data_IF_337145182232
#
_entry.id   IF_337145182232
#
_cell.length_a   1.000
_cell.length_b   1.000
_cell.length_c   1.000
_cell.angle_alpha   90.00
_cell.angle_beta   90.00
_cell.angle_gamma   90.00
#
_symmetry.space_group_name_H-M   'P 1'
#
loop_
_entity.id
_entity.type
_entity.pdbx_description
1 polymer ?
#
# COMPACT_ATOMS: atom_id res chain seq x y z
N UNK A 1 -60.87 -11.66 -31.75
CA UNK A 1 -62.23 -12.42 -31.96
C UNK A 1 -61.82 -13.71 -31.26
N UNK A 2 -63.22 -13.94 -30.45
CA UNK A 2 -63.01 -15.16 -29.32
C UNK A 2 -62.23 -16.33 -29.42
N UNK A 3 -61.56 -17.08 -28.64
CA UNK A 3 -62.24 -18.23 -28.39
C UNK A 3 -61.05 -18.55 -26.56
N UNK A 4 -61.40 -18.59 -25.55
CA UNK A 4 -61.11 -18.88 -23.76
C UNK A 4 -61.34 -20.66 -23.78
N UNK A 5 -61.06 -20.94 -23.05
CA UNK A 5 -61.25 -22.00 -21.60
C UNK A 5 -60.44 -23.47 -22.25
N UNK A 6 -60.05 -24.43 -21.71
CA UNK A 6 -60.16 -25.23 -20.18
C UNK A 6 -58.72 -25.76 -19.73
N UNK A 7 -59.06 -25.64 -18.58
CA UNK A 7 -57.77 -26.90 -17.81
C UNK A 7 -58.22 -28.32 -17.96
N UNK A 8 -57.88 -29.24 -17.30
CA UNK A 8 -57.46 -30.14 -17.09
C UNK A 8 -56.45 -31.46 -17.05
N UNK A 9 -55.83 -30.89 -15.81
CA UNK A 9 -54.99 -32.42 -14.60
C UNK A 9 -55.76 -33.80 -14.87
N UNK A 10 -54.87 -34.98 -15.34
CA UNK A 10 -54.61 -36.26 -14.63
C UNK A 10 -53.45 -36.84 -14.63
N UNK A 11 -53.12 -36.72 -13.15
CA UNK A 11 -51.86 -37.63 -12.75
C UNK A 11 -52.10 -39.09 -13.19
N UNK A 12 -50.63 -39.91 -13.39
CA UNK A 12 -50.56 -41.16 -12.28
C UNK A 12 -49.05 -41.89 -13.21
N UNK A 13 -47.65 -41.58 -13.03
CA UNK A 13 -46.88 -42.96 -12.75
C UNK A 13 -46.11 -42.70 -12.03
N UNK A 14 -46.09 -42.33 -11.13
CA UNK A 14 -44.52 -42.42 -10.00
C UNK A 14 -44.15 -43.30 -9.11
N UNK A 15 -43.24 -43.97 -9.45
CA UNK A 15 -42.89 -44.92 -8.37
C UNK A 15 -41.39 -46.12 -8.61
N UNK A 16 -40.81 -45.92 -8.29
CA UNK A 16 -38.96 -47.08 -8.23
C UNK A 16 -38.35 -46.14 -9.29
N UNK A 17 -37.74 -44.83 -8.93
CA UNK A 17 -36.56 -44.75 -8.93
C UNK A 17 -35.64 -44.06 -8.14
N UNK A 18 -36.02 -43.93 -6.87
CA UNK A 18 -35.42 -42.82 -6.18
C UNK A 18 -35.65 -43.08 -4.89
N UNK A 19 -34.92 -44.72 -4.02
CA UNK A 19 -34.12 -45.08 -3.19
C UNK A 19 -32.74 -46.18 -3.05
N UNK A 20 -32.14 -45.75 -4.37
CA UNK A 20 -30.95 -46.17 -4.34
C UNK A 20 -29.47 -44.97 -4.54
N UNK A 21 -29.89 -43.99 -3.85
CA UNK A 21 -28.89 -42.73 -4.24
C UNK A 21 -28.75 -41.72 -2.86
N UNK A 22 -28.89 -42.35 -1.91
CA UNK A 22 -28.98 -41.35 -0.80
C UNK A 22 -28.18 -41.82 0.30
N UNK A 23 -27.35 -43.56 0.27
CA UNK A 23 -26.49 -43.86 1.46
C UNK A 23 -25.24 -44.17 0.97
N UNK A 24 -24.82 -43.53 -0.26
CA UNK A 24 -23.22 -43.48 -0.78
C UNK A 24 -23.12 -42.12 -0.41
N UNK A 25 -23.14 -41.07 0.10
CA UNK A 25 -22.97 -40.21 0.24
C UNK A 25 -22.73 -39.71 2.00
N UNK A 26 -23.29 -40.46 2.49
CA UNK A 26 -22.55 -40.61 4.07
C UNK A 26 -21.36 -40.76 4.57
N UNK A 27 -20.41 -41.51 3.71
CA UNK A 27 -19.07 -42.13 4.30
C UNK A 27 -18.17 -41.54 3.96
N UNK A 28 -17.76 -40.32 3.09
CA UNK A 28 -16.74 -39.50 2.73
C UNK A 28 -16.63 -38.71 3.17
N UNK A 29 -17.62 -38.27 4.46
CA UNK A 29 -17.46 -37.09 5.59
C UNK A 29 -16.64 -37.56 7.16
N UNK A 30 -15.92 -38.31 7.21
CA UNK A 30 -15.59 -39.46 8.53
C UNK A 30 -14.39 -39.82 8.02
N UNK A 31 -13.23 -38.70 7.65
CA UNK A 31 -12.12 -39.00 7.64
C UNK A 31 -11.78 -37.97 7.43
N UNK A 32 -11.62 -36.88 8.64
CA UNK A 32 -10.85 -35.69 8.56
C UNK A 32 -9.02 -36.18 8.71
N UNK A 33 -8.38 -35.89 7.95
CA UNK A 33 -6.92 -36.40 8.02
C UNK A 33 -6.56 -35.16 9.02
N UNK A 34 -6.50 -35.26 10.63
CA UNK A 34 -5.99 -34.13 11.29
C UNK A 34 -4.18 -34.03 10.55
N UNK A 35 -3.88 -32.95 10.13
CA UNK A 35 -2.78 -32.57 9.92
C UNK A 35 -2.19 -31.55 11.22
N UNK A 36 -1.84 -32.73 12.48
CA UNK A 36 -1.60 -32.37 13.56
C UNK A 36 0.31 -32.08 13.06
N UNK A 37 0.70 -31.02 12.62
CA UNK A 37 2.17 -30.49 12.36
C UNK A 37 2.39 -29.76 13.27
N UNK A 38 2.61 -30.28 14.89
CA UNK A 38 3.20 -29.50 15.94
C UNK A 38 4.73 -30.21 15.95
N UNK A 39 5.37 -29.65 15.45
CA UNK A 39 7.14 -30.72 15.38
C UNK A 39 7.78 -29.63 16.81
N UNK A 40 7.55 -30.36 17.88
CA UNK A 40 8.72 -30.18 19.31
C UNK A 40 10.19 -30.37 18.88
N UNK A 41 10.69 -29.25 18.93
CA UNK A 41 12.10 -29.13 19.16
C UNK A 41 12.68 -27.59 19.11
N UNK A 42 12.00 -26.67 20.12
CA UNK A 42 13.65 -26.09 20.41
C UNK A 42 12.76 -25.45 21.87
N UNK A 43 13.60 -25.88 22.87
CA UNK A 43 13.61 -25.32 23.92
C UNK A 43 14.81 -25.01 24.55
N UNK A 44 15.47 -24.04 24.87
CA UNK A 44 16.32 -23.14 26.01
C UNK A 44 16.02 -21.50 25.75
N UNK A 45 15.64 -21.06 26.59
CA UNK A 45 15.93 -19.45 25.96
C UNK A 45 15.30 -18.01 26.83
N UNK A 46 13.90 -18.07 26.44
CA UNK A 46 13.51 -17.16 27.44
C UNK A 46 11.62 -17.61 27.26
N UNK A 47 11.03 -17.34 28.90
CA UNK A 47 9.76 -17.31 28.78
C UNK A 47 8.81 -16.36 28.38
N UNK A 48 8.38 -15.89 27.20
CA UNK A 48 7.42 -15.87 26.99
C UNK A 48 6.35 -16.14 27.45
N UNK A 49 5.41 -15.54 28.44
CA UNK A 49 4.30 -16.63 28.85
C UNK A 49 3.13 -15.71 27.91
N UNK A 50 2.90 -15.69 26.95
CA UNK A 50 2.08 -15.42 25.81
C UNK A 50 1.68 -17.48 24.89
N UNK A 51 0.97 -17.85 25.50
CA UNK A 51 0.13 -18.86 24.91
C UNK A 51 -0.28 -18.79 23.60
N UNK A 52 0.74 -19.25 22.59
CA UNK A 52 0.55 -18.84 20.90
C UNK A 52 -0.54 -19.32 20.67
N UNK A 53 -1.82 -20.10 20.90
CA UNK A 53 -3.37 -20.58 20.92
C UNK A 53 -4.11 -19.53 21.38
N UNK A 54 -3.68 -18.58 21.85
CA UNK A 54 -4.53 -17.24 22.24
C UNK A 54 -3.87 -15.89 21.79
N UNK A 55 -2.66 -15.71 20.81
CA UNK A 55 -2.31 -14.50 20.91
C UNK A 55 -3.32 -13.91 19.66
N UNK A 56 -3.72 -14.51 18.42
CA UNK A 56 -4.94 -13.96 17.70
C UNK A 56 -6.42 -13.43 18.33
N UNK A 57 -6.61 -14.33 19.27
CA UNK A 57 -7.95 -14.16 19.92
C UNK A 57 -8.08 -12.51 20.83
N UNK A 58 -6.96 -12.28 21.82
CA UNK A 58 -6.67 -11.10 22.28
C UNK A 58 -6.26 -10.00 21.26
N UNK A 59 -5.69 -10.07 20.51
CA UNK A 59 -5.35 -9.05 19.80
C UNK A 59 -6.62 -8.49 19.29
N UNK A 60 -7.29 -9.50 18.46
CA UNK A 60 -8.66 -9.44 17.57
C UNK A 60 -9.40 -8.59 18.80
N UNK A 61 -9.51 -9.28 19.75
CA UNK A 61 -10.57 -8.28 21.27
C UNK A 61 -9.84 -6.91 21.32
N UNK A 62 -8.88 -6.85 21.12
CA UNK A 62 -8.58 -5.20 21.40
C UNK A 62 -8.95 -4.49 20.24
N UNK A 63 -8.95 -4.91 19.26
CA UNK A 63 -8.90 -3.91 17.70
C UNK A 63 -10.56 -3.78 17.58
N UNK A 64 -11.96 -5.24 17.67
CA UNK A 64 -12.39 -4.95 17.13
C UNK A 64 -13.87 -4.29 18.25
N UNK A 65 -13.54 -3.53 18.70
CA UNK A 65 -14.44 -2.60 19.93
C UNK A 65 -15.23 -3.02 20.36
N UNK A 66 -15.98 -4.49 20.08
CA UNK A 66 -16.95 -4.81 20.85
C UNK A 66 -17.88 -5.36 19.90
N UNK A 67 -17.57 -4.94 18.40
CA UNK A 67 -17.92 -5.60 17.37
C UNK A 67 -18.05 -7.51 17.39
N UNK A 68 -19.21 -8.41 17.61
CA UNK A 68 -19.27 -9.81 17.91
C UNK A 68 -19.53 -9.94 16.56
N UNK A 69 -18.11 -10.40 15.66
CA UNK A 69 -18.36 -11.05 14.78
C UNK A 69 -17.35 -12.18 14.63
N UNK A 70 -17.10 -13.29 15.54
CA UNK A 70 -16.44 -14.40 14.96
C UNK A 70 -16.40 -15.01 13.85
N UNK A 71 -17.28 -14.47 13.45
CA UNK A 71 -17.89 -15.27 11.54
C UNK A 71 -17.67 -13.83 10.61
N UNK A 72 -17.12 -12.79 10.54
CA UNK A 72 -16.79 -11.52 9.56
C UNK A 72 -14.72 -11.82 9.83
N UNK A 73 -14.23 -11.55 10.93
CA UNK A 73 -12.72 -11.74 10.90
C UNK A 73 -11.90 -12.15 11.48
N UNK A 74 -11.03 -13.30 10.80
CA UNK A 74 -10.26 -14.12 11.61
C UNK A 74 -8.61 -13.27 11.88
N UNK A 75 -7.95 -13.14 12.97
CA UNK A 75 -6.72 -12.66 12.45
C UNK A 75 -5.94 -14.13 12.12
N UNK A 76 -5.45 -13.22 11.29
CA UNK A 76 -3.98 -14.45 10.59
C UNK A 76 -3.22 -14.74 11.84
N UNK A 77 -2.94 -15.45 12.34
CA UNK A 77 -1.74 -15.90 13.78
C UNK A 77 -1.26 -17.20 12.81
N UNK A 78 -1.32 -17.60 11.53
CA UNK A 78 -0.68 -18.79 10.96
C UNK A 78 0.77 -18.58 10.38
N UNK A 79 1.79 -19.23 10.45
CA UNK A 79 2.99 -19.13 10.00
C UNK A 79 2.98 -19.23 8.51
N UNK A 80 2.80 -17.95 8.06
CA UNK A 80 2.41 -17.30 6.60
C UNK A 80 4.49 -17.60 5.95
N UNK A 81 5.17 -17.51 6.87
CA UNK A 81 7.01 -17.91 6.25
C UNK A 81 7.09 -18.80 7.07
N UNK A 82 8.79 -19.74 6.76
CA UNK A 82 9.50 -20.00 7.86
C UNK A 82 10.01 -19.36 9.11
N UNK A 83 9.83 -18.02 9.38
CA UNK A 83 10.61 -16.98 10.03
C UNK A 83 9.16 -16.53 10.54
N UNK A 84 8.20 -16.94 10.69
CA UNK A 84 6.90 -16.14 11.32
C UNK A 84 5.42 -16.08 11.27
N UNK A 85 4.59 -16.05 11.91
CA UNK A 85 3.36 -15.52 11.32
C UNK A 85 3.66 -14.15 10.45
N UNK A 86 1.79 -13.90 10.33
CA UNK A 86 2.04 -12.50 9.62
C UNK A 86 1.98 -11.35 9.88
N UNK A 87 1.99 -11.17 11.16
CA UNK A 87 2.58 -10.11 11.70
C UNK A 87 3.76 -10.14 11.99
N UNK A 88 4.90 -11.43 11.89
CA UNK A 88 5.85 -10.84 11.70
C UNK A 88 6.56 -10.21 10.33
N UNK A 89 5.45 -9.46 9.77
CA UNK A 89 5.96 -9.21 8.38
C UNK A 89 7.38 -9.60 7.80
N UNK A 90 7.02 -10.87 7.06
CA UNK A 90 8.70 -11.17 6.35
C UNK A 90 8.76 -11.45 5.51
N UNK A 91 9.48 -10.06 4.84
CA UNK A 91 10.16 -10.50 3.05
C UNK A 91 10.88 -11.25 2.80
N UNK A 92 10.39 -12.06 2.14
CA UNK A 92 11.52 -13.34 1.15
C UNK A 92 12.01 -12.57 -0.49
N UNK A 93 10.94 -11.84 -0.69
CA UNK A 93 11.26 -11.49 -2.74
C UNK A 93 10.78 -10.22 -3.11
N UNK A 94 10.92 -9.31 -4.37
CA UNK A 94 10.08 -8.68 -4.15
C UNK A 94 8.55 -8.95 -4.73
N UNK A 95 8.63 -10.71 -5.12
CA UNK A 95 7.00 -10.64 -5.63
C UNK A 95 6.32 -10.93 -4.61
N UNK A 96 6.42 -10.89 -2.95
CA UNK A 96 5.68 -10.75 -2.02
C UNK A 96 5.03 -9.44 -2.11
N UNK A 97 5.76 -8.23 -2.33
CA UNK A 97 4.63 -7.01 -2.63
C UNK A 97 3.92 -6.90 -3.85
N UNK A 98 2.55 -7.31 -3.41
CA UNK A 98 1.64 -7.08 -3.85
C UNK A 98 0.85 -5.56 -4.47
N UNK A 99 0.67 -5.21 -5.63
CA UNK A 99 0.90 -3.69 -6.27
C UNK A 99 -0.77 -3.39 -6.06
N UNK A 100 -1.31 -2.58 -5.45
CA UNK A 100 -2.90 -2.17 -5.09
C UNK A 100 -3.03 -0.80 -5.39
N UNK A 101 -3.59 -0.63 -5.86
CA UNK A 101 -4.35 1.20 -6.86
C UNK A 101 -5.27 1.20 -5.87
N UNK A 102 -5.41 2.50 -5.33
CA UNK A 102 -6.32 3.16 -4.83
C UNK A 102 -8.31 2.80 -5.90
N UNK A 103 -9.33 2.64 -5.27
CA UNK A 103 -10.53 2.58 -6.01
C UNK A 103 -10.67 4.12 -6.55
N UNK A 104 -11.07 4.02 -7.84
CA UNK A 104 -11.46 5.54 -8.49
C UNK A 104 -13.13 5.37 -8.17
N UNK A 105 -13.77 6.64 -8.60
CA UNK A 105 -14.83 7.09 -8.07
C UNK A 105 -14.86 7.38 -6.48
N UNK A 106 -14.08 7.61 -6.22
CA UNK A 106 -13.86 7.99 -4.32
C UNK A 106 -12.64 8.41 -3.69
N UNK A 107 -12.83 9.20 -2.72
CA UNK A 107 -11.71 9.46 -2.20
C UNK A 107 -11.17 8.05 -1.33
N UNK A 108 -10.40 8.17 -0.94
CA UNK A 108 -9.67 6.81 -0.59
C UNK A 108 -8.28 7.16 0.59
N UNK A 109 -7.84 7.13 1.25
CA UNK A 109 -6.61 7.03 2.46
C UNK A 109 -5.98 5.75 2.98
N UNK A 110 -5.03 5.53 3.05
CA UNK A 110 -4.13 4.28 3.89
C UNK A 110 -3.33 5.05 4.51
N UNK A 111 -2.66 4.02 5.65
CA UNK A 111 -1.63 4.32 6.74
C UNK A 111 -0.34 3.76 6.21
N UNK A 112 0.67 4.64 6.88
CA UNK A 112 2.07 3.97 6.25
C UNK A 112 3.03 4.24 7.34
N UNK A 113 2.64 2.97 8.38
CA UNK A 113 3.58 3.32 9.77
C UNK A 113 5.04 2.75 9.58
N UNK A 114 5.43 2.34 8.04
CA UNK A 114 7.00 2.28 8.16
C UNK A 114 7.90 3.04 8.86
N UNK A 115 7.48 4.23 9.20
CA UNK A 115 8.72 4.83 9.94
C UNK A 115 8.79 5.42 11.44
N UNK A 116 7.33 4.13 11.83
CA UNK A 116 7.42 4.50 13.60
C UNK A 116 8.04 3.92 14.30
N UNK A 117 8.19 4.79 15.54
CA UNK A 117 9.62 3.97 16.27
C UNK A 117 9.42 4.75 17.84
N UNK A 118 10.35 5.51 17.98
CA UNK A 118 10.98 6.28 19.33
C UNK A 118 9.71 6.99 19.07
N UNK A 119 9.74 8.07 20.73
CA UNK A 119 9.18 9.39 20.77
C UNK A 119 9.87 10.50 20.55
N UNK A 120 10.83 10.55 19.39
CA UNK A 120 11.41 11.67 18.81
C UNK A 120 11.49 11.56 17.11
N UNK A 121 11.69 12.89 16.66
CA UNK A 121 11.86 12.43 15.25
C UNK A 121 13.34 11.45 15.41
N UNK A 122 12.60 10.03 13.63
CA UNK A 122 14.22 10.03 12.99
C UNK A 122 14.05 9.62 11.55
N UNK A 123 15.10 9.55 10.99
CA UNK A 123 15.49 10.33 9.76
C UNK A 123 16.33 11.16 9.44
N UNK A 124 16.81 11.51 8.20
CA UNK A 124 18.09 12.46 7.68
C UNK A 124 17.72 13.68 8.29
N UNK A 125 16.38 14.41 9.40
CA UNK A 125 15.75 15.58 9.81
C UNK A 125 15.32 15.79 10.66
N UNK A 126 16.03 17.05 11.71
CA UNK A 126 15.13 16.53 12.85
C UNK A 126 13.48 17.28 12.80
N UNK A 127 13.33 18.01 11.20
CA UNK A 127 11.68 18.67 10.99
C UNK A 127 10.88 17.14 10.88
N UNK A 128 11.35 16.23 10.67
CA UNK A 128 10.27 15.14 10.59
C UNK A 128 9.56 15.11 11.70
N UNK A 129 8.65 14.37 11.75
CA UNK A 129 7.41 14.28 12.91
C UNK A 129 8.12 13.12 14.08
N UNK A 130 7.65 12.94 15.21
CA UNK A 130 8.00 12.59 16.02
C UNK A 130 6.67 11.58 15.67
N UNK A 131 6.77 10.16 15.81
CA UNK A 131 6.22 9.21 15.13
C UNK A 131 6.07 7.84 15.94
N UNK A 132 5.93 7.86 17.42
CA UNK A 132 6.13 6.89 18.48
C UNK A 132 4.70 5.54 17.86
N UNK A 133 5.43 4.82 18.33
CA UNK A 133 5.00 3.26 18.51
C UNK A 133 5.01 2.64 19.41
N UNK A 134 3.90 2.65 20.84
CA UNK A 134 4.31 2.73 21.93
C UNK A 134 3.56 1.44 22.53
N UNK A 135 4.08 0.20 23.15
CA UNK A 135 3.43 -1.03 23.70
C UNK A 135 2.45 -1.21 24.42
N UNK A 136 1.35 -1.69 24.14
CA UNK A 136 0.46 -1.90 24.99
C UNK A 136 0.43 -2.21 26.41
N UNK A 137 0.06 -2.50 27.68
CA UNK A 137 0.33 -2.21 28.99
C UNK A 137 0.33 -4.29 29.33
N UNK A 138 -0.39 -4.66 28.41
CA UNK A 138 -0.17 -6.19 28.38
C UNK A 138 0.43 -6.90 26.88
N UNK A 139 1.02 -6.29 26.25
CA UNK A 139 2.44 -6.29 25.23
C UNK A 139 1.55 -7.13 24.08
N UNK A 140 0.18 -7.07 23.91
CA UNK A 140 -0.42 -7.89 22.51
C UNK A 140 0.06 -6.73 21.34
N UNK A 141 -0.42 -5.35 21.41
CA UNK A 141 -0.33 -4.39 20.22
C UNK A 141 0.51 -3.52 20.32
N UNK A 142 1.22 -2.87 19.71
CA UNK A 142 1.84 -1.34 19.88
C UNK A 142 0.77 -0.86 19.20
N UNK A 143 0.47 0.79 19.49
CA UNK A 143 -0.16 1.86 19.21
C UNK A 143 0.72 2.63 18.69
N UNK A 144 0.64 2.98 17.35
CA UNK A 144 1.60 3.69 16.05
C UNK A 144 0.75 4.73 15.72
N UNK A 145 1.33 5.98 15.74
CA UNK A 145 1.20 6.99 15.16
C UNK A 145 2.02 6.87 13.90
N UNK A 146 1.39 6.92 12.68
CA UNK A 146 1.84 6.64 10.96
C UNK A 146 0.86 7.90 10.44
N UNK A 147 1.83 8.37 8.84
CA UNK A 147 1.08 9.21 8.42
C UNK A 147 -0.34 8.15 7.64
N UNK A 148 -1.29 9.53 7.60
CA UNK A 148 -2.47 8.94 6.78
C UNK A 148 -1.95 9.69 5.47
N UNK A 149 -1.79 8.40 4.39
CA UNK A 149 -1.68 9.27 2.74
C UNK A 149 -3.13 9.29 2.02
N UNK A 150 -3.64 10.40 1.92
CA UNK A 150 -4.93 10.63 0.93
C UNK A 150 -4.95 10.49 -0.44
N UNK A 151 -5.72 9.96 -1.52
CA UNK A 151 -5.29 10.17 -2.45
C UNK A 151 -5.64 11.71 -3.00
N UNK A 152 -6.50 12.50 -2.50
CA UNK A 152 -6.90 13.62 -2.30
C UNK A 152 -5.65 14.97 -2.30
N UNK A 153 -4.73 14.32 -1.25
CA UNK A 153 -3.12 14.90 -1.23
C UNK A 153 -2.03 14.81 -2.32
N UNK A 154 -1.97 13.23 -2.86
CA UNK A 154 -0.57 12.63 -3.88
C UNK A 154 -1.13 12.34 -5.10
N UNK A 155 -2.54 11.71 -5.30
CA UNK A 155 -3.06 11.42 -6.40
C UNK A 155 -3.72 10.29 -6.25
N UNK A 156 -5.16 10.12 -7.01
CA UNK A 156 -6.39 8.47 -6.84
C UNK A 156 -5.05 7.52 -7.50
N UNK A 157 -4.03 7.84 -8.42
CA UNK A 157 -3.18 6.35 -8.83
C UNK A 157 -1.84 6.13 -8.23
N UNK A 158 -2.03 6.60 -6.90
CA UNK A 158 -0.78 5.91 -6.45
C UNK A 158 -0.51 5.66 -5.85
N UNK A 159 0.11 4.23 -5.87
CA UNK A 159 0.15 2.45 -5.91
C UNK A 159 0.24 2.49 -4.35
N UNK A 160 -0.36 1.80 -3.54
CA UNK A 160 0.39 1.18 -2.52
C UNK A 160 0.99 -0.69 -2.24
N UNK A 161 1.68 -0.98 -1.49
CA UNK A 161 1.90 -2.27 -1.24
C UNK A 161 1.40 -2.93 -0.48
N UNK A 162 1.29 -4.56 -0.97
CA UNK A 162 0.85 -4.85 0.62
C UNK A 162 1.34 -6.37 0.52
N UNK A 163 2.75 -6.70 1.49
CA UNK A 163 3.19 -8.31 1.30
C UNK A 163 2.16 -9.10 1.38
N UNK A 164 2.07 -9.95 1.05
CA UNK A 164 1.04 -11.34 1.14
C UNK A 164 1.33 -11.72 2.42
N UNK A 165 2.70 -12.06 2.82
CA UNK A 165 2.54 -12.68 3.78
C UNK A 165 2.62 -12.34 5.16
N UNK A 166 1.91 -10.62 4.96
CA UNK A 166 1.85 -9.95 6.13
C UNK A 166 -0.12 -9.93 6.45
N UNK A 167 -0.78 -10.30 5.64
CA UNK A 167 -1.94 -9.81 5.67
C UNK A 167 -2.40 -10.55 6.59
N UNK A 168 -3.27 -9.80 7.69
CA UNK A 168 -3.72 -9.79 9.02
C UNK A 168 -5.42 -10.67 9.09
N UNK A 169 -5.61 -10.84 7.73
CA UNK A 169 -7.32 -11.67 7.80
C UNK A 169 -6.39 -12.79 6.79
N UNK A 170 -7.29 -13.78 7.94
CA UNK A 170 -6.73 -15.24 7.79
C UNK A 170 -7.74 -15.64 6.24
N UNK A 171 -8.90 -15.37 5.97
CA UNK A 171 -9.98 -15.75 5.18
C UNK A 171 -9.19 -15.06 3.65
N UNK A 172 -9.20 -13.46 3.76
CA UNK A 172 -8.51 -12.78 2.75
C UNK A 172 -7.22 -13.41 2.29
N UNK A 173 -6.15 -13.59 3.29
CA UNK A 173 -5.14 -14.44 2.98
C UNK A 173 -4.75 -15.72 2.12
N UNK A 174 -5.89 -16.39 2.79
CA UNK A 174 -6.39 -17.81 2.11
C UNK A 174 -6.83 -17.26 0.78
N UNK A 175 -7.94 -16.64 0.30
CA UNK A 175 -8.16 -16.03 -1.13
C UNK A 175 -6.67 -15.77 -1.84
N UNK A 176 -6.44 -14.72 -1.27
CA UNK A 176 -4.77 -14.05 -1.91
C UNK A 176 -3.56 -15.38 -2.41
N UNK A 177 -3.48 -15.96 -1.77
CA UNK A 177 -2.48 -16.83 -2.15
C UNK A 177 -3.15 -18.14 -3.18
N UNK A 178 -4.34 -18.31 -3.21
CA UNK A 178 -5.18 -19.08 -4.28
C UNK A 178 -5.31 -18.08 -5.50
N UNK A 179 -5.27 -16.69 -5.33
CA UNK A 179 -5.21 -16.30 -6.71
C UNK A 179 -3.66 -15.28 -6.84
N UNK A 180 -2.50 -15.50 -5.98
CA UNK A 180 -1.79 -14.83 -6.58
C UNK A 180 -0.52 -15.64 -6.26
N UNK A 181 -0.70 -16.93 -6.16
CA UNK A 181 0.06 -18.05 -5.62
C UNK A 181 0.76 -17.43 -4.21
N UNK A 182 1.07 -18.58 -3.66
CA UNK A 182 2.15 -18.94 -1.80
C UNK A 182 2.92 -17.35 -2.30
N UNK A 183 3.57 -16.85 -3.09
CA UNK A 183 4.51 -15.68 -3.14
C UNK A 183 4.13 -14.79 -3.88
N UNK A 184 3.16 -14.71 -4.35
CA UNK A 184 2.58 -13.42 -5.27
C UNK A 184 2.92 -13.02 -6.73
N UNK A 185 3.72 -14.28 -6.90
CA UNK A 185 4.16 -13.98 -8.40
C UNK A 185 3.25 -13.90 -9.69
N UNK A 186 1.96 -14.46 -8.92
CA UNK A 186 0.72 -14.52 -10.45
C UNK A 186 0.26 -13.73 -10.56
N UNK A 187 0.34 -12.76 -9.29
CA UNK A 187 -0.23 -11.01 -9.73
C UNK A 187 0.62 -10.24 -9.94
N UNK A 188 1.54 -10.36 -9.59
CA UNK A 188 3.10 -10.01 -10.52
C UNK A 188 2.63 -9.40 -12.55
N UNK A 189 2.67 -8.36 -12.83
CA UNK A 189 2.53 -8.20 -13.62
C UNK A 189 1.06 -8.75 -14.71
N UNK A 190 0.35 -9.24 -14.74
CA UNK A 190 -0.87 -10.22 -14.95
C UNK A 190 -2.05 -9.51 -15.20
N UNK A 191 -2.06 -8.32 -14.90
CA UNK A 191 -3.56 -7.46 -14.39
C UNK A 191 -4.52 -7.88 -13.56
N UNK A 192 -4.16 -9.26 -12.75
CA UNK A 192 -5.15 -9.39 -11.73
C UNK A 192 -5.45 -8.62 -10.50
N UNK A 193 -5.60 -8.37 -9.95
CA UNK A 193 -6.47 -7.31 -8.35
C UNK A 193 -6.53 -8.36 -7.73
N UNK A 194 -5.31 -8.39 -7.08
CA UNK A 194 -5.14 -9.68 -5.71
C UNK A 194 -6.26 -8.81 -4.79
N UNK A 195 -7.26 -10.37 -4.20
CA UNK A 195 -7.95 -10.08 -3.27
C UNK A 195 -8.16 -9.31 -2.10
N UNK A 196 -6.75 -9.11 -1.57
CA UNK A 196 -6.31 -7.99 -0.57
C UNK A 196 -6.13 -7.00 -1.03
N UNK A 197 -6.12 -6.14 -2.26
CA UNK A 197 -6.29 -4.81 -2.51
C UNK A 197 -8.26 -4.61 -2.79
N UNK A 198 -8.64 -5.22 -3.10
CA UNK A 198 -10.19 -5.53 -3.14
C UNK A 198 -10.68 -5.45 -1.64
N UNK A 199 -10.17 -5.80 -0.69
CA UNK A 199 -10.79 -5.48 0.56
C UNK A 199 -10.28 -4.40 1.38
N UNK A 200 -9.30 -3.92 0.85
CA UNK A 200 -8.42 -2.84 1.59
C UNK A 200 -9.31 -1.95 0.90
N UNK A 201 -9.16 -1.42 -0.40
CA UNK A 201 -10.21 -0.73 -1.16
C UNK A 201 -11.76 -1.28 -0.50
N UNK A 202 -12.55 -0.70 -0.60
CA UNK A 202 -13.76 -1.15 -0.01
C UNK A 202 -14.09 -1.27 1.27
N UNK A 203 -12.81 -1.48 2.55
CA UNK A 203 -12.85 -1.04 4.16
C UNK A 203 -13.13 -2.71 4.67
N UNK A 204 -13.44 -3.84 3.86
CA UNK A 204 -13.26 -5.26 4.61
C UNK A 204 -12.49 -6.13 5.28
N UNK A 205 -10.94 -5.70 4.98
CA UNK A 205 -9.95 -6.10 5.94
C UNK A 205 -10.22 -6.38 7.16
N UNK A 206 -10.11 -5.48 7.82
CA UNK A 206 -10.71 -5.44 9.36
C UNK A 206 -11.69 -4.89 9.77
N UNK A 207 -12.92 -5.50 10.28
CA UNK A 207 -13.89 -4.72 10.39
C UNK A 207 -13.74 -3.39 11.58
N UNK A 208 -14.64 -2.12 11.21
CA UNK A 208 -14.67 -1.35 12.10
C UNK A 208 -12.69 -0.11 11.87
N UNK A 209 -12.41 -0.55 11.49
CA UNK A 209 -10.58 0.17 10.92
C UNK A 209 -11.28 1.03 9.94
N UNK A 210 -11.17 2.81 10.26
CA UNK A 210 -11.45 3.46 9.20
C UNK A 210 -10.32 3.47 7.98
N UNK A 211 -8.88 2.70 7.76
CA UNK A 211 -7.67 2.64 6.67
C UNK A 211 -7.16 1.82 7.62
N UNK A 212 -5.90 0.68 6.75
CA UNK A 212 -5.51 0.11 6.86
C UNK A 212 -4.04 0.59 6.79
N UNK A 213 -3.17 -0.08 7.95
CA UNK A 213 -1.65 0.30 7.36
C UNK A 213 -0.80 -0.79 6.04
N UNK A 214 -0.54 -0.14 4.61
CA UNK A 214 0.08 -0.73 3.94
C UNK A 214 1.62 -0.06 3.94
N UNK A 215 2.15 -0.35 2.77
CA UNK A 215 3.77 0.30 2.53
C UNK A 215 3.58 1.06 1.05
N UNK A 216 4.10 2.11 1.15
CA UNK A 216 4.16 3.16 0.15
C UNK A 216 5.53 3.69 0.16
N UNK A 217 6.19 3.89 -1.11
CA UNK A 217 7.42 4.94 -1.30
C UNK A 217 7.40 6.65 -0.69
N UNK A 218 6.16 6.99 -0.46
CA UNK A 218 6.17 8.37 0.04
C UNK A 218 7.04 8.26 1.49
N UNK A 219 7.47 9.52 1.34
CA UNK A 219 8.24 9.80 2.45
C UNK A 219 9.75 9.19 2.59
N UNK A 220 9.85 8.38 1.46
CA UNK A 220 11.30 7.33 1.88
C UNK A 220 12.70 8.62 1.81
N UNK A 221 12.39 9.54 0.78
CA UNK A 221 13.50 10.50 0.87
C UNK A 221 13.73 11.13 2.67
N UNK A 222 12.47 11.07 2.98
CA UNK A 222 12.95 11.94 4.43
C UNK A 222 13.57 11.47 5.46
N UNK A 223 13.78 9.49 5.32
CA UNK A 223 13.99 8.81 6.19
C UNK A 223 15.35 7.92 5.86
N UNK A 224 15.71 8.15 4.97
CA UNK A 224 16.52 7.03 4.08
C UNK A 224 17.80 8.47 4.78
N UNK A 225 18.86 7.51 5.18
CA UNK A 225 20.15 8.31 5.31
C UNK A 225 21.15 8.44 3.97
N UNK A 226 21.72 9.92 3.85
CA UNK A 226 22.15 9.88 2.23
C UNK A 226 23.63 9.08 2.33
N UNK A 227 23.80 8.22 3.30
CA UNK A 227 24.53 6.97 2.73
C UNK A 227 24.75 5.90 2.45
N UNK A 228 24.79 4.72 2.18
CA UNK A 228 24.99 3.58 1.79
C UNK A 228 23.64 3.12 2.02
N UNK A 229 23.63 2.96 3.32
CA UNK A 229 22.49 2.05 4.25
C UNK A 229 21.07 3.07 4.49
N UNK A 230 20.10 1.81 4.16
CA UNK A 230 18.73 2.45 3.93
C UNK A 230 17.96 1.89 4.74
N UNK A 231 18.98 0.74 5.59
CA UNK A 231 18.20 0.10 6.84
C UNK A 231 19.33 -0.18 8.00
N UNK A 232 18.01 -0.67 8.84
CA UNK A 232 19.06 -0.80 10.05
C UNK A 232 18.74 -2.79 10.61
N UNK A 233 19.67 -3.25 10.51
CA UNK A 233 19.91 -4.56 10.64
C UNK A 233 19.88 -4.75 12.46
N UNK A 234 18.38 -5.04 12.91
CA UNK A 234 18.62 -5.65 14.21
C UNK A 234 18.49 -7.63 14.15
N UNK A 235 19.19 -8.26 13.68
CA UNK A 235 19.08 -9.52 13.52
C UNK A 235 20.06 -10.40 14.77
N UNK A 236 21.50 -9.89 15.67
CA UNK A 236 22.14 -10.71 16.14
C UNK A 236 21.22 -10.38 17.62
N UNK A 237 21.63 -11.92 18.66
CA UNK A 237 20.79 -12.05 19.24
C UNK A 237 20.99 -10.80 20.76
N UNK A 238 21.85 -10.18 20.61
CA UNK A 238 22.06 -9.09 21.66
C UNK A 238 20.69 -7.64 21.38
N UNK A 239 20.63 -7.83 19.52
CA UNK A 239 19.97 -6.62 19.36
C UNK A 239 18.58 -7.06 18.68
N UNK A 240 17.87 -8.50 18.71
CA UNK A 240 16.60 -9.12 18.45
C UNK A 240 15.51 -8.56 19.64
N UNK A 241 14.36 -8.50 19.33
CA UNK A 241 13.37 -8.24 20.21
C UNK A 241 12.08 -7.95 20.19
N UNK A 242 11.28 -7.17 20.71
CA UNK A 242 9.98 -6.79 20.43
C UNK A 242 9.36 -5.67 19.69
N UNK A 243 8.69 -5.88 18.81
CA UNK A 243 8.86 -4.79 17.52
C UNK A 243 7.03 -4.81 16.97
N UNK A 244 7.01 -4.33 16.37
CA UNK A 244 5.67 -4.05 15.77
C UNK A 244 5.23 -4.45 14.45
N UNK A 245 4.59 -5.27 13.71
CA UNK A 245 3.98 -5.70 12.44
C UNK A 245 3.59 -4.93 11.97
N UNK A 246 3.26 -3.90 11.18
CA UNK A 246 2.34 -2.59 11.21
C UNK A 246 1.36 -2.74 9.91
N UNK A 247 2.26 -3.45 9.59
CA UNK A 247 1.70 -3.95 7.81
C UNK A 247 0.14 -4.87 7.96
N UNK A 248 -0.84 -4.37 7.11
CA UNK A 248 -2.44 -4.75 7.28
C UNK A 248 -3.16 -4.21 8.38
N UNK A 249 -2.31 -3.49 9.71
CA UNK A 249 -3.17 -3.66 10.81
C UNK A 249 -4.04 -2.01 10.94
N UNK A 250 -5.47 -2.28 11.50
CA UNK A 250 -6.48 -1.59 11.50
C UNK A 250 -5.92 -0.41 12.38
N UNK A 251 -6.43 0.84 11.82
CA UNK A 251 -5.85 2.45 11.81
C UNK A 251 -6.85 3.21 12.10
N UNK A 252 -6.72 4.11 12.84
CA UNK A 252 -7.50 5.27 13.45
C UNK A 252 -7.70 6.41 12.96
N UNK A 253 -8.77 7.38 12.49
CA UNK A 253 -8.04 8.92 12.65
C UNK A 253 -8.08 9.59 14.14
N UNK A 254 -7.24 10.47 14.06
CA UNK A 254 -7.02 10.82 15.53
C UNK A 254 -7.60 12.50 14.89
N UNK A 255 -7.56 13.29 14.16
CA UNK A 255 -7.84 14.45 13.55
C UNK A 255 -6.45 15.44 14.32
N UNK A 256 -5.27 14.31 14.01
CA UNK A 256 -4.10 15.24 14.51
C UNK A 256 -2.93 15.24 13.29
N UNK A 257 -2.54 16.37 12.75
CA UNK A 257 -1.65 16.80 12.17
C UNK A 257 -0.20 17.33 12.79
N UNK A 258 0.75 17.13 11.83
CA UNK A 258 2.23 16.97 12.38
C UNK A 258 2.48 18.59 11.62
N UNK A 259 3.62 19.19 11.88
CA UNK A 259 3.71 20.64 11.98
C UNK A 259 3.47 21.05 10.56
N UNK A 260 3.78 19.97 9.40
CA UNK A 260 3.18 20.15 7.98
C UNK A 260 1.97 20.50 7.74
N UNK A 261 1.56 19.85 8.43
CA UNK A 261 -0.17 19.96 8.20
C UNK A 261 -0.39 18.16 7.81
N UNK A 262 0.32 17.35 7.54
CA UNK A 262 0.13 16.10 7.23
C UNK A 262 -0.61 15.72 8.48
N UNK A 263 -1.88 14.53 8.29
CA UNK A 263 -2.46 14.14 9.05
C UNK A 263 -1.67 12.68 9.26
N UNK A 264 -2.11 12.51 10.79
CA UNK A 264 -1.85 11.43 12.07
C UNK A 264 -3.21 10.78 12.07
N UNK A 265 -2.22 9.85 11.78
CA UNK A 265 -3.71 8.26 12.54
C UNK A 265 -3.11 7.52 13.41
N UNK A 266 -3.72 6.45 14.16
CA UNK A 266 -3.48 5.45 15.02
C UNK A 266 -3.70 4.35 14.76
N UNK A 267 -2.37 3.40 14.36
CA UNK A 267 -2.84 2.49 14.29
C UNK A 267 -2.42 1.12 15.43
N UNK A 268 -3.12 0.17 15.34
CA UNK A 268 -2.97 -1.07 16.21
C UNK A 268 -2.48 -2.17 15.90
N UNK A 269 -1.20 -2.06 16.33
CA UNK A 269 0.01 -2.65 15.18
C UNK A 269 0.07 -4.35 16.01
N UNK A 270 -0.41 -5.60 15.60
CA UNK A 270 0.05 -6.83 16.40
C UNK A 270 1.70 -7.08 16.74
N UNK A 271 2.68 -7.01 17.64
CA UNK A 271 3.63 -7.47 18.07
C UNK A 271 4.02 -8.98 17.79
N UNK A 272 6.09 -8.99 17.07
CA UNK A 272 6.19 -9.96 17.24
C UNK A 272 8.08 -9.93 18.07
N UNK A 273 8.63 -11.47 18.40
CA UNK A 273 9.69 -11.00 19.26
C UNK A 273 10.15 -11.98 18.59
N UNK A 274 11.33 -11.49 17.72
CA UNK A 274 12.25 -12.02 17.16
C UNK A 274 13.24 -10.93 16.27
N UNK A 275 14.29 -11.46 15.53
CA UNK A 275 14.32 -10.60 14.03
C UNK A 275 13.76 -9.77 13.61
N UNK A 276 14.47 -8.46 13.46
CA UNK A 276 14.30 -7.78 12.21
C UNK A 276 14.70 -6.39 12.18
N UNK A 277 14.16 -6.09 11.08
CA UNK A 277 14.91 -4.80 9.96
C UNK A 277 14.27 -3.39 10.60
N UNK A 278 14.94 -2.02 10.50
CA UNK A 278 14.19 -1.15 10.26
C UNK A 278 14.55 0.02 9.27
N UNK A 279 13.24 -0.07 8.29
CA UNK A 279 13.17 0.47 7.34
C UNK A 279 14.00 1.92 7.16
N UNK A 280 15.23 2.41 8.49
CA UNK A 280 16.04 3.23 8.22
C UNK A 280 17.47 2.91 8.55
N UNK A 281 18.66 4.02 8.44
CA UNK A 281 19.89 3.48 8.28
C UNK A 281 19.58 4.24 9.52
N UNK A 282 21.11 3.89 10.27
CA UNK A 282 22.10 4.28 11.47
C UNK A 282 21.18 4.49 12.48
N UNK A 283 20.26 3.43 12.45
CA UNK A 283 19.35 3.05 13.85
C UNK A 283 19.47 2.58 15.04
N UNK A 284 19.45 2.77 16.49
CA UNK A 284 19.08 1.96 17.00
C UNK A 284 18.35 1.12 17.32
N UNK A 285 18.57 0.30 17.40
CA UNK A 285 17.85 -1.28 17.43
C UNK A 285 17.06 -1.28 18.58
N UNK A 286 17.18 -0.66 19.72
CA UNK A 286 15.97 -0.22 20.50
C UNK A 286 15.47 0.94 20.58
N UNK A 287 14.10 1.05 20.37
CA UNK A 287 13.65 2.32 19.92
C UNK A 287 13.32 3.46 20.95
N UNK A 288 13.90 3.09 22.21
CA UNK A 288 13.98 3.95 23.69
C UNK A 288 15.51 4.26 23.71
N UNK A 289 16.24 4.39 22.98
CA UNK A 289 18.03 4.81 23.23
C UNK A 289 17.35 6.06 22.37
N UNK A 290 17.92 6.96 22.92
CA UNK A 290 18.40 8.60 21.85
C UNK A 290 18.44 8.07 20.72
N UNK A 291 18.49 8.93 19.86
CA UNK A 291 18.70 8.73 18.14
C UNK A 291 20.03 9.07 18.41
N UNK A 292 20.83 8.56 17.20
CA UNK A 292 22.24 8.41 17.00
C UNK A 292 22.72 10.28 17.17
N UNK A 293 23.35 10.70 18.20
CA UNK A 293 24.21 12.40 17.68
C UNK A 293 25.11 12.31 16.81
N UNK A 294 25.35 12.76 15.98
CA UNK A 294 26.25 12.46 14.82
C UNK A 294 27.84 13.40 15.33
N UNK A 295 28.19 12.71 16.69
CA UNK A 295 29.48 12.44 17.15
C UNK A 295 29.51 10.85 17.78
N UNK A 296 30.05 10.01 17.13
CA UNK A 296 30.73 8.91 17.71
C UNK A 296 31.57 8.96 19.01
N UNK A 297 30.51 8.25 19.90
CA UNK A 297 30.57 7.15 21.09
C UNK A 297 30.12 6.30 21.80
N UNK A 298 30.58 5.19 21.41
CA UNK A 298 29.36 4.01 21.63
C UNK A 298 30.21 4.41 23.13
N UNK A 299 29.59 4.45 24.36
CA UNK A 299 29.37 4.08 25.45
C UNK A 299 28.03 3.14 26.20
N UNK A 300 28.27 2.23 26.06
CA UNK A 300 27.09 1.25 26.71
C UNK A 300 26.39 1.88 28.14
N UNK A 301 25.30 2.38 27.71
CA UNK A 301 24.35 2.69 29.01
C UNK A 301 23.07 2.06 29.00
N UNK A 302 22.95 1.38 29.89
CA UNK A 302 21.59 0.26 29.91
C UNK A 302 20.74 1.92 30.23
N UNK A 303 19.99 2.29 29.64
CA UNK A 303 18.98 3.35 29.61
C UNK A 303 17.77 2.52 29.99
N UNK A 304 16.63 3.08 30.36
CA UNK A 304 15.34 2.30 31.21
C UNK A 304 14.90 1.56 30.03
N UNK A 305 13.88 0.56 30.39
CA UNK A 305 12.76 0.07 29.43
C UNK A 305 11.85 1.32 29.12
N UNK A 306 11.93 1.91 28.37
CA UNK A 306 10.81 2.44 27.83
C UNK A 306 9.75 1.55 27.21
N UNK A 307 8.70 1.67 26.70
CA UNK A 307 7.60 1.22 25.88
C UNK A 307 7.83 1.14 24.78
N UNK A 308 8.68 1.74 23.84
CA UNK A 308 8.27 2.15 22.20
C UNK A 308 9.25 0.67 21.85
N UNK A 309 8.51 0.53 20.67
CA UNK A 309 9.21 -0.61 19.86
C UNK A 309 9.54 -0.04 18.36
N UNK A 310 10.05 -0.05 16.86
CA UNK A 310 10.13 0.25 16.17
C UNK A 310 9.00 -0.54 15.32
N UNK A 311 7.97 0.06 14.37
CA UNK A 311 7.62 -0.49 13.53
C UNK A 311 8.62 -0.76 12.27
N UNK A 312 8.18 -2.65 12.36
CA UNK A 312 9.60 -2.79 11.37
C UNK A 312 9.07 -4.61 10.63
N UNK A 313 9.77 -5.00 9.95
CA UNK A 313 9.93 -6.16 9.06
C UNK A 313 10.92 -6.69 9.19
N UNK A 314 11.25 -8.26 8.46
CA UNK A 314 12.17 -8.89 8.14
C UNK A 314 12.47 -9.04 7.11
N UNK A 315 13.77 -9.35 6.57
CA UNK A 315 14.32 -9.56 5.41
C UNK A 315 15.47 -11.02 5.96
N UNK A 316 15.00 -12.16 6.01
CA UNK A 316 16.18 -13.42 6.06
C UNK A 316 17.09 -13.75 5.64
N UNK A 317 17.04 -13.01 3.60
CA UNK A 317 18.26 -12.81 3.04
C UNK A 317 19.56 -11.72 3.67
N UNK A 318 18.95 -11.05 5.00
CA UNK A 318 20.13 -9.63 5.25
C UNK A 318 19.86 -8.35 4.15
N UNK A 319 19.95 -7.56 4.66
CA UNK A 319 19.98 -6.21 3.78
C UNK A 319 18.95 -5.40 3.52
N UNK A 320 18.39 -4.46 2.97
CA UNK A 320 17.72 -3.96 3.30
C UNK A 320 16.44 -4.47 2.52
N UNK A 321 15.01 -4.00 2.77
CA UNK A 321 14.12 -4.85 1.75
C UNK A 321 13.97 -3.62 0.49
N UNK A 322 14.21 -4.42 -0.65
CA UNK A 322 14.24 -4.13 -1.60
C UNK A 322 13.26 -3.98 -3.00
N UNK A 323 12.79 -3.15 -3.05
CA UNK A 323 11.62 -3.32 -4.35
C UNK A 323 12.16 -3.34 -5.59
N UNK A 324 13.35 -2.77 -5.91
CA UNK A 324 13.96 -2.64 -6.77
C UNK A 324 13.50 -3.55 -8.08
N UNK A 325 13.48 -5.41 -7.79
CA UNK A 325 13.18 -5.96 -8.68
C UNK A 325 11.15 -5.99 -8.97
N UNK A 326 10.72 -5.36 -8.62
CA UNK A 326 9.14 -4.90 -9.27
C UNK A 326 9.55 -3.92 -10.33
N UNK A 327 9.05 -4.05 -11.37
CA UNK A 327 8.71 -3.20 -12.66
C UNK A 327 8.53 -1.80 -11.20
N UNK A 328 9.27 -0.99 -12.14
CA UNK A 328 8.67 0.58 -11.73
C UNK A 328 7.58 0.69 -11.68
N UNK A 329 6.68 1.72 -10.82
CA UNK A 329 5.61 1.76 -10.32
C UNK A 329 5.06 3.10 -11.07
N UNK A 330 4.23 3.13 -11.87
CA UNK A 330 4.09 4.94 -12.79
C UNK A 330 3.00 5.57 -11.83
N UNK A 331 3.73 7.16 -11.48
CA UNK A 331 3.69 8.33 -11.01
C UNK A 331 3.68 7.89 -9.98
N UNK A 332 4.78 7.10 -8.93
CA UNK A 332 4.92 6.73 -8.09
C UNK A 332 6.37 7.50 -7.62
N UNK A 333 6.31 8.40 -6.46
CA UNK A 333 8.32 9.54 -6.13
C UNK A 333 8.73 8.18 -5.57
N UNK A 334 10.31 8.56 -5.74
CA UNK A 334 11.28 7.43 -5.43
C UNK A 334 11.80 6.97 -6.55
N UNK A 335 13.02 5.98 -6.54
CA UNK A 335 13.56 5.28 -7.14
C UNK A 335 12.76 3.85 -7.68
N UNK A 336 11.60 3.52 -7.08
CA UNK A 336 10.89 2.85 -7.73
C UNK A 336 9.88 3.43 -8.73
N UNK A 337 9.62 4.72 -8.78
CA UNK A 337 8.74 5.40 -10.02
C UNK A 337 9.37 5.20 -11.29
N UNK A 338 8.61 4.98 -12.20
CA UNK A 338 8.78 5.07 -13.68
C UNK A 338 9.21 6.18 -14.35
N UNK A 339 10.41 6.61 -15.08
CA UNK A 339 10.63 7.79 -15.46
C UNK A 339 9.66 8.21 -16.46
N UNK A 340 9.89 9.66 -16.65
CA UNK A 340 9.20 10.28 -17.52
C UNK A 340 9.51 9.28 -18.89
N UNK A 341 8.43 10.10 -19.65
CA UNK A 341 8.32 10.04 -21.22
C UNK A 341 10.04 10.60 -22.05
N UNK A 342 10.57 9.64 -22.44
CA UNK A 342 11.64 9.41 -23.68
C UNK A 342 11.61 9.12 -24.67
N UNK A 343 11.20 9.60 -25.88
CA UNK A 343 10.92 10.15 -27.08
C UNK A 343 11.77 8.72 -28.40
N UNK A 344 13.15 8.60 -27.16
CA UNK A 344 13.95 7.72 -28.11
C UNK A 344 13.64 6.32 -27.69
N UNK A 345 13.22 6.38 -26.69
CA UNK A 345 12.18 4.64 -26.03
C UNK A 345 11.46 3.80 -27.13
N UNK A 346 11.82 2.72 -27.06
CA UNK A 346 10.45 1.82 -28.35
C UNK A 346 9.44 1.34 -27.15
N UNK A 347 8.59 2.33 -26.98
CA UNK A 347 7.31 1.72 -26.45
C UNK A 347 6.87 0.38 -26.51
N UNK A 348 6.60 -0.43 -26.74
CA UNK A 348 6.29 -1.41 -26.97
C UNK A 348 4.16 -1.22 -27.23
N UNK A 349 3.84 -0.43 -27.50
CA UNK A 349 2.34 0.26 -27.29
C UNK A 349 2.51 0.57 -29.05
N UNK A 350 0.90 0.35 -29.60
CA UNK A 350 0.72 0.89 -30.94
C UNK A 350 -0.34 1.94 -30.84
N UNK A 351 0.34 3.16 -31.00
CA UNK A 351 0.00 4.85 -30.88
C UNK A 351 -1.76 4.57 -31.43
N UNK A 352 -1.48 4.03 -32.59
CA UNK A 352 -3.01 3.83 -33.62
C UNK A 352 -4.21 3.11 -32.98
N UNK A 353 -3.74 2.24 -31.42
CA UNK A 353 -4.64 1.16 -31.62
C UNK A 353 -5.71 1.27 -31.00
N UNK A 354 -6.30 0.20 -30.79
CA UNK A 354 -7.68 0.75 -29.91
C UNK A 354 -7.58 1.56 -28.67
N UNK A 355 -6.53 0.26 -27.58
CA UNK A 355 -6.25 1.12 -26.18
C UNK A 355 -5.56 3.03 -26.46
N UNK A 356 -4.68 3.30 -27.36
CA UNK A 356 -4.69 4.74 -27.43
C UNK A 356 -5.72 5.43 -27.87
N UNK A 357 -6.32 4.47 -29.03
CA UNK A 357 -7.47 5.29 -29.00
C UNK A 357 -8.53 6.18 -28.27
N UNK A 358 -8.64 4.91 -27.35
CA UNK A 358 -9.74 4.95 -26.13
C UNK A 358 -9.13 5.96 -24.66
N UNK A 359 -7.77 6.13 -24.38
CA UNK A 359 -6.64 6.74 -23.87
C UNK A 359 -6.87 8.62 -24.36
N UNK A 360 -6.65 8.20 -25.71
CA UNK A 360 -6.37 9.93 -25.92
C UNK A 360 -8.23 10.52 -26.25
N UNK A 361 -9.35 9.71 -26.26
CA UNK A 361 -10.19 9.67 -25.88
C UNK A 361 -11.02 10.10 -24.73
N UNK A 362 -10.19 9.58 -23.64
CA UNK A 362 -10.93 10.10 -21.78
C UNK A 362 -9.85 11.17 -21.90
N UNK A 363 -8.20 11.54 -22.43
CA UNK A 363 -7.99 12.73 -22.00
C UNK A 363 -8.89 13.86 -22.52
N UNK A 364 -9.19 13.77 -24.17
CA UNK A 364 -10.05 14.69 -24.80
C UNK A 364 -11.37 14.92 -23.68
N UNK A 365 -11.79 14.29 -23.54
CA UNK A 365 -13.23 14.43 -22.35
C UNK A 365 -12.80 14.60 -20.94
N UNK A 366 -12.35 14.90 -20.23
CA UNK A 366 -12.20 14.55 -19.21
C UNK A 366 -12.21 15.99 -18.37
N UNK A 367 -12.61 16.95 -19.22
CA UNK A 367 -12.99 18.32 -18.54
C UNK A 367 -14.52 18.22 -17.90
N UNK A 368 -15.23 17.44 -18.04
CA UNK A 368 -16.09 16.85 -17.25
C UNK A 368 -16.08 16.87 -15.81
N UNK A 369 -15.11 16.19 -15.27
CA UNK A 369 -14.57 15.92 -13.76
C UNK A 369 -13.82 16.77 -13.03
N UNK A 370 -13.57 18.06 -13.89
CA UNK A 370 -12.95 19.13 -13.03
C UNK A 370 -13.60 20.06 -12.30
N UNK A 371 -14.04 20.21 -11.16
CA UNK A 371 -14.78 20.31 -10.17
C UNK A 371 -13.84 21.93 -10.20
N UNK A 372 -12.59 22.38 -10.86
CA UNK A 372 -11.93 23.62 -10.77
C UNK A 372 -12.34 24.81 -11.89
N UNK A 373 -12.29 24.03 -12.86
CA UNK A 373 -13.00 24.46 -14.34
C UNK A 373 -13.06 23.74 -15.25
N UNK A 374 -14.60 23.28 -15.74
CA UNK A 374 -15.05 22.68 -16.47
C UNK A 374 -14.39 22.62 -18.00
N UNK A 375 -13.92 23.76 -18.61
CA UNK A 375 -13.04 23.95 -19.54
C UNK A 375 -11.64 23.02 -19.64
N UNK A 376 -11.29 22.66 -18.41
CA UNK A 376 -9.27 22.49 -18.57
C UNK A 376 -9.71 20.86 -18.46
N UNK A 377 -9.05 20.16 -19.61
CA UNK A 377 -8.74 18.70 -19.61
C UNK A 377 -8.06 18.21 -18.22
N UNK A 378 -8.52 17.32 -17.65
CA UNK A 378 -7.91 17.59 -16.43
C UNK A 378 -6.79 16.31 -16.34
N UNK A 379 -6.81 14.80 -17.19
CA UNK A 379 -5.64 14.42 -17.83
C UNK A 379 -4.35 14.89 -18.07
N UNK A 380 -4.78 15.79 -18.80
CA UNK A 380 -3.47 16.64 -19.40
C UNK A 380 -2.80 17.94 -18.45
N UNK A 381 -3.72 18.40 -17.43
CA UNK A 381 -3.00 19.32 -16.35
C UNK A 381 -2.90 18.58 -15.43
N UNK A 382 -2.67 17.28 -15.18
CA UNK A 382 -2.34 16.62 -14.38
C UNK A 382 -1.07 15.89 -14.58
N UNK A 383 -1.12 15.09 -15.48
CA UNK A 383 -0.10 14.83 -16.24
C UNK A 383 1.12 16.24 -15.81
N UNK A 384 0.87 17.28 -16.64
CA UNK A 384 2.34 17.90 -16.93
C UNK A 384 2.38 18.61 -15.12
N UNK A 385 1.88 18.38 -13.88
CA UNK A 385 2.32 18.75 -12.88
C UNK A 385 2.91 17.57 -11.81
N UNK A 386 1.91 16.79 -11.89
CA UNK A 386 2.00 15.24 -11.14
C UNK A 386 3.05 14.74 -10.80
N UNK A 387 3.83 14.21 -11.89
CA UNK A 387 5.18 13.43 -11.79
C UNK A 387 6.37 14.01 -11.53
N UNK A 388 6.33 15.65 -12.03
CA UNK A 388 7.38 16.94 -11.19
C UNK A 388 7.32 16.70 -10.23
N UNK A 389 6.30 17.38 -9.44
CA UNK A 389 6.21 17.99 -8.38
C UNK A 389 5.64 16.40 -7.04
N UNK A 390 6.21 15.50 -7.46
CA UNK A 390 6.40 13.87 -6.95
C UNK A 390 7.72 13.87 -6.63
N UNK A 391 8.61 14.65 -7.78
CA UNK A 391 10.01 14.44 -7.72
C UNK A 391 10.95 13.55 -8.58
N UNK A 392 9.84 12.90 -9.68
CA UNK A 392 10.45 12.34 -11.25
C UNK A 392 10.49 13.27 -11.80
N UNK A 393 12.13 12.40 -12.43
CA UNK A 393 13.22 12.86 -13.29
C UNK A 393 13.50 14.62 -12.72
N UNK A 394 13.68 14.34 -11.18
CA UNK A 394 14.42 15.88 -10.72
C UNK A 394 15.62 15.24 -9.85
N UNK A 395 16.48 16.01 -10.17
CA UNK A 395 17.84 15.71 -9.15
C UNK A 395 17.76 16.70 -7.98
N UNK A 396 16.59 17.55 -7.60
CA UNK A 396 16.45 18.22 -6.29
C UNK A 396 15.68 17.92 -5.23
N UNK A 397 15.28 18.03 -4.03
CA UNK A 397 14.23 17.35 -3.30
C UNK A 397 12.97 17.57 -3.95
N UNK A 398 11.80 16.95 -3.77
CA UNK A 398 10.71 17.25 -3.70
C UNK A 398 9.95 19.00 -2.64
N UNK A 399 9.30 19.90 -3.51
CA UNK A 399 8.55 20.88 -2.82
C UNK A 399 8.00 20.46 -1.10
N UNK A 400 7.91 21.66 -0.53
CA UNK A 400 7.23 21.36 0.76
C UNK A 400 5.91 21.10 0.65
N UNK A 401 5.25 20.38 1.72
CA UNK A 401 3.82 20.05 1.85
C UNK A 401 2.65 20.65 0.88
N UNK A 402 2.74 21.74 1.54
CA UNK A 402 2.08 22.93 1.48
C UNK A 402 2.01 23.23 0.01
N UNK A 403 3.04 23.39 -1.31
CA UNK A 403 3.44 23.84 -2.19
C UNK A 403 2.89 22.42 -3.12
N UNK A 404 3.65 21.11 -2.42
CA UNK A 404 2.56 19.68 -3.22
C UNK A 404 1.30 20.25 -3.22
N UNK A 405 0.86 19.97 -1.89
CA UNK A 405 -0.80 19.60 -1.97
C UNK A 405 -1.40 20.69 -2.54
N UNK A 406 -1.09 22.27 -3.02
CA UNK A 406 -1.50 23.46 -3.60
C UNK A 406 -0.98 22.95 -5.04
N UNK A 407 -0.30 22.46 -5.56
CA UNK A 407 -0.04 21.95 -6.96
C UNK A 407 -0.88 21.05 -7.73
N UNK A 408 -0.67 20.12 -6.62
CA UNK A 408 -1.61 18.97 -7.42
C UNK A 408 -3.13 18.69 -7.16
N UNK A 409 -3.83 19.95 -5.84
CA UNK A 409 -4.99 20.30 -5.81
C UNK A 409 -5.30 21.22 -7.12
N UNK A 410 -4.55 21.78 -7.65
CA UNK A 410 -4.84 22.79 -8.66
C UNK A 410 -5.24 21.82 -10.00
N UNK A 411 -3.79 21.31 -10.24
CA UNK A 411 -4.06 20.50 -11.44
C UNK A 411 -4.00 19.07 -11.75
N UNK A 412 -4.86 18.28 -10.54
CA UNK A 412 -5.29 16.88 -10.70
C UNK A 412 -6.90 16.73 -9.46
N UNK A 413 -7.38 17.77 -9.09
CA UNK A 413 -8.52 17.76 -8.69
C UNK A 413 -9.63 17.28 -9.17
N UNK A 414 -10.46 16.48 -8.82
CA UNK A 414 -11.52 15.31 -9.27
C UNK A 414 -10.72 14.33 -10.16
N UNK A 415 -9.56 13.87 -10.31
CA UNK A 415 -9.15 12.77 -11.25
C UNK A 415 -9.38 11.47 -10.90
N UNK A 416 -9.98 11.12 -9.87
CA UNK A 416 -10.27 9.91 -9.04
C UNK A 416 -11.48 9.92 -9.94
N UNK A 417 -12.37 10.82 -10.57
CA UNK A 417 -13.59 10.21 -11.00
C UNK A 417 -14.11 10.27 -12.86
N UNK A 418 -12.41 10.49 -13.06
CA UNK A 418 -12.05 10.33 -14.49
C UNK A 418 -12.28 8.61 -14.63
N UNK A 419 -13.49 8.65 -15.68
CA UNK A 419 -13.40 7.47 -16.46
C UNK A 419 -12.42 6.31 -17.04
N UNK A 420 -11.50 6.75 -17.23
CA UNK A 420 -10.71 6.35 -18.28
C UNK A 420 -9.17 6.33 -17.54
N UNK A 421 -8.89 5.94 -16.13
CA UNK A 421 -7.79 6.12 -15.62
C UNK A 421 -7.29 5.23 -15.48
N UNK A 422 -8.30 4.11 -15.66
CA UNK A 422 -8.00 2.46 -15.56
C UNK A 422 -6.96 2.28 -16.69
N UNK A 423 -7.30 2.56 -17.96
CA UNK A 423 -6.76 2.53 -19.00
C UNK A 423 -5.68 3.38 -19.29
N UNK A 424 -5.43 4.62 -18.73
CA UNK A 424 -4.23 5.77 -18.82
C UNK A 424 -3.00 4.64 -17.98
N UNK A 425 -3.28 4.53 -16.72
CA UNK A 425 -2.35 3.17 -15.74
C UNK A 425 -2.36 2.43 -16.38
N UNK A 426 -3.09 1.45 -17.20
CA UNK A 426 -2.78 0.48 -17.87
C UNK A 426 -1.40 0.74 -18.97
N UNK A 427 -1.89 1.83 -19.32
CA UNK A 427 -0.59 2.18 -20.62
C UNK A 427 0.70 2.75 -20.24
N UNK A 428 0.70 3.61 -19.00
CA UNK A 428 1.72 4.10 -18.13
C UNK A 428 2.39 2.68 -17.56
N UNK A 429 1.76 1.95 -17.12
CA UNK A 429 2.69 0.54 -16.86
C UNK A 429 3.35 -0.63 -17.55
N UNK A 430 2.14 -0.72 -19.01
CA UNK A 430 2.78 -1.47 -20.08
C UNK A 430 4.23 -0.50 -20.51
N UNK A 431 3.82 0.83 -20.45
CA UNK A 431 5.33 1.41 -20.98
C UNK A 431 6.39 1.83 -19.89
N UNK A 432 6.08 1.47 -18.73
CA UNK A 432 6.98 1.33 -17.82
C UNK A 432 7.80 2.83 -17.56
N UNK A 433 6.48 4.06 -17.79
CA UNK A 433 6.77 5.22 -17.54
C UNK A 433 5.24 5.89 -16.61
N UNK A 434 5.96 6.88 -15.98
CA UNK A 434 5.08 8.16 -15.51
C UNK A 434 4.52 9.03 -16.39
N UNK A 435 2.87 9.88 -16.04
CA UNK A 435 2.54 10.87 -16.52
C UNK A 435 3.10 10.82 -18.46
N UNK A 436 3.13 9.59 -18.97
CA UNK A 436 3.48 9.79 -20.52
C UNK A 436 2.29 9.17 -21.31
N UNK A 437 1.11 8.81 -20.91
CA UNK A 437 0.38 7.81 -21.49
C UNK A 437 -0.31 8.87 -23.20
N UNK A 438 -0.11 9.84 -22.83
CA UNK A 438 -0.63 11.00 -23.82
C UNK A 438 0.25 11.21 -25.23
N UNK A 439 1.53 11.11 -24.34
CA UNK A 439 2.57 11.36 -24.90
C UNK A 439 2.69 10.05 -26.29
N UNK A 440 2.77 8.90 -25.32
CA UNK A 440 2.77 7.41 -25.54
C UNK A 440 1.83 7.34 -26.99
N UNK A 441 0.53 7.48 -26.61
CA UNK A 441 -0.79 7.52 -27.60
C UNK A 441 -0.54 8.29 -28.58
N UNK A 442 0.09 9.73 -28.87
CA UNK A 442 0.61 10.59 -30.00
C UNK A 442 -0.95 11.68 -29.71
N UNK A 443 -1.93 11.77 -28.47
CA UNK A 443 -3.03 12.45 -28.25
C UNK A 443 -2.89 13.99 -28.37
N UNK A 444 -3.67 14.75 -29.68
CA UNK A 444 -3.21 15.40 -30.37
C UNK A 444 -4.53 16.68 -29.52
N UNK A 445 -5.45 16.22 -29.05
CA UNK A 445 -6.96 16.94 -28.91
C UNK A 445 -7.07 17.84 -27.51
N UNK A 446 -5.44 18.21 -27.23
CA UNK A 446 -5.53 19.43 -25.94
C UNK A 446 -6.42 20.50 -26.21
N UNK A 447 -7.27 21.32 -25.74
CA UNK A 447 -7.86 22.36 -25.81
C UNK A 447 -6.81 23.49 -25.51
N UNK A 448 -7.60 25.01 -25.70
CA UNK A 448 -6.98 25.80 -25.82
C UNK A 448 -6.62 26.23 -24.58
N UNK A 449 -7.71 26.31 -23.73
CA UNK A 449 -7.93 26.82 -22.06
C UNK A 449 -6.64 25.77 -21.25
N UNK A 450 -6.80 24.64 -21.74
CA UNK A 450 -6.03 23.60 -21.27
C UNK A 450 -4.68 23.90 -21.53
N UNK A 451 -4.13 23.92 -22.45
CA UNK A 451 -2.81 24.55 -22.38
C UNK A 451 -2.33 25.71 -21.85
N UNK A 452 -3.13 26.91 -21.91
CA UNK A 452 -3.00 27.94 -21.37
C UNK A 452 -3.02 27.59 -19.57
N UNK A 453 -3.37 26.40 -19.05
CA UNK A 453 -3.91 26.09 -17.40
C UNK A 453 -2.33 25.31 -17.52
N UNK A 454 -1.94 24.85 -18.34
CA UNK A 454 -0.57 24.10 -18.33
C UNK A 454 0.70 25.27 -18.30
N UNK A 455 0.57 26.07 -19.18
CA UNK A 455 1.43 27.23 -19.07
C UNK A 455 1.51 27.68 -17.72
N UNK A 456 0.57 27.82 -16.98
CA UNK A 456 0.40 28.91 -15.74
C UNK A 456 1.02 28.04 -14.87
N UNK A 457 0.58 26.17 -14.88
CA UNK A 457 1.04 24.91 -13.54
C UNK A 457 2.41 25.17 -13.96
N UNK A 458 3.09 25.23 -15.06
CA UNK A 458 4.63 25.47 -15.61
C UNK A 458 5.59 26.49 -14.71
N UNK A 459 4.40 27.54 -14.58
CA UNK A 459 5.13 28.98 -14.09
C UNK A 459 5.10 28.82 -12.55
N UNK A 460 4.17 28.25 -12.02
CA UNK A 460 4.29 27.72 -10.43
C UNK A 460 5.10 26.45 -10.15
N UNK A 461 5.41 25.98 -11.10
CA UNK A 461 6.13 24.60 -10.70
C UNK A 461 7.63 25.39 -10.82
N UNK A 462 8.05 26.24 -11.73
CA UNK A 462 9.78 27.00 -11.94
C UNK A 462 9.42 27.61 -10.46
N UNK A 463 8.06 28.29 -10.19
CA UNK A 463 8.39 29.14 -9.88
C UNK A 463 8.60 28.73 -7.64
N UNK A 464 8.67 27.41 -7.30
CA UNK A 464 8.36 26.32 -6.50
C UNK A 464 9.99 25.50 -6.75
N UNK A 465 10.34 26.24 -7.51
CA UNK A 465 12.25 25.22 -7.95
C UNK A 465 12.15 23.96 -8.23
N UNK A 466 10.92 23.49 -9.14
CA UNK A 466 10.77 22.52 -9.60
C UNK A 466 11.06 22.46 -11.26
N UNK A 467 11.47 21.30 -11.80
CA UNK A 467 11.99 21.05 -13.35
C UNK A 467 9.93 20.60 -13.70
N UNK A 468 9.60 21.52 -14.74
CA UNK A 468 8.68 20.39 -15.64
C UNK A 468 8.99 19.80 -16.41
N UNK A 469 7.94 19.05 -16.48
CA UNK A 469 7.73 17.94 -18.31
C UNK A 469 8.36 19.18 -19.12
N UNK A 470 7.95 19.97 -19.48
CA UNK A 470 8.48 20.50 -20.59
C UNK A 470 10.10 21.22 -20.68
N UNK A 471 10.79 21.38 -19.67
CA UNK A 471 11.80 21.95 -19.36
C UNK A 471 12.71 20.04 -19.53
N UNK A 472 12.06 19.06 -18.56
CA UNK A 472 12.75 17.80 -18.99
C UNK A 472 12.84 17.24 -20.15
N UNK A 473 11.43 16.65 -20.77
CA UNK A 473 11.56 16.15 -21.92
C UNK A 473 10.13 16.93 -23.20
N UNK A 474 10.29 17.81 -22.97
CA UNK A 474 9.96 19.07 -23.99
C UNK A 474 8.51 18.02 -24.48
N UNK A 475 7.79 17.93 -23.47
CA UNK A 475 6.13 17.71 -23.70
C UNK A 475 5.42 18.44 -22.17
N UNK A 476 4.19 18.43 -22.90
CA UNK A 476 3.49 19.16 -22.06
C UNK A 476 3.39 20.81 -21.74
N UNK A 477 3.95 21.51 -22.43
CA UNK A 477 4.52 22.81 -22.50
C UNK A 477 3.50 23.92 -22.30
N UNK A 478 2.21 23.51 -22.37
CA UNK A 478 1.19 24.23 -23.30
C UNK A 478 2.10 25.15 -24.41
N UNK A 479 0.92 26.00 -25.11
CA UNK A 479 0.59 26.49 -26.30
C UNK A 479 -0.21 28.14 -26.51
#
# INVERSE_FOLDING_TARGET
MKYIISLGLHWREAGHLLFGLSILLIFILASGNDLYAGDKDHRDGFSSKTDPSNYGHRYSKSILRGVKLSDVYIFNDTVTTDFGPAYANVWTSAANFLQCTPPSGRPFSYALCYYSGPDAPTGDSDENPSLPCTLSPDGTLANCTCFEISTDEVSPKMTYLVDIHAISNLDIYQETIEACGKQGAECLNSGRIPPVCEAINTNLLVPGADLISVYSERYRRDYVSMGEDTSTECTDESDQGVYAGCMTAPCYRTGLTDADGRNLVECKCPVYDGPFQIGQGDQSCNANDPPPVTTSSHTEKRHGRGNNVWSAAYNPAGGPIILSDLPCIPDSPGDSGCPLFNPETDYKIEPDGALCQSVCGYYGSSNENNPNDPDIQLGYSCDATLCTTVGIGQDGPPPDHQTEAQLLGEACSGIQDMNGLTEITLVEALAECSCCASQICGCDNINEQTNAAIVNLNAEQTSAGIMTQCEINNTLCGN
#
